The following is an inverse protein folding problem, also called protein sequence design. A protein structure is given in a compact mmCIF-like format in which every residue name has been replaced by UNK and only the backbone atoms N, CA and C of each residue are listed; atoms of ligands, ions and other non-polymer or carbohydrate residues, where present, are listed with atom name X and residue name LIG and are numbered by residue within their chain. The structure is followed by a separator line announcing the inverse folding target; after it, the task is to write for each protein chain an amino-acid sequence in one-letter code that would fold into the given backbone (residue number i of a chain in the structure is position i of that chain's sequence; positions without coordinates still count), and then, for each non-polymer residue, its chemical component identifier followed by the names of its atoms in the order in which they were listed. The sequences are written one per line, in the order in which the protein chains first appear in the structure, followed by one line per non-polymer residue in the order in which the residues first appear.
data_IF_046629532981
#
_entry.id   IF_046629532981
#
_cell.length_a   1.000
_cell.length_b   1.000
_cell.length_c   1.000
_cell.angle_alpha   90.00
_cell.angle_beta   90.00
_cell.angle_gamma   90.00
#
_symmetry.space_group_name_H-M   'P 1'
#
loop_
_entity.id
_entity.type
_entity.pdbx_description
1 polymer ?
#
# COMPACT_ATOMS: atom_id res chain seq x y z
N UNK A 1 -21.25 96.27 65.06
CA UNK A 1 -21.36 94.49 63.88
C UNK A 1 -20.23 93.85 65.02
N UNK A 2 -20.70 92.77 64.60
CA UNK A 2 -20.46 91.26 65.23
C UNK A 2 -19.21 91.20 64.85
N UNK A 3 -18.47 90.88 66.14
CA UNK A 3 -17.08 90.30 66.47
C UNK A 3 -16.56 89.83 65.22
N UNK A 4 -15.10 89.02 64.63
CA UNK A 4 -15.08 88.41 63.29
C UNK A 4 -15.34 87.16 64.02
N UNK A 5 -14.93 86.75 65.34
CA UNK A 5 -15.25 85.25 66.00
C UNK A 5 -16.46 84.92 65.77
N UNK A 6 -17.20 86.12 66.48
CA UNK A 6 -19.07 85.70 66.39
C UNK A 6 -19.32 85.01 65.05
N UNK A 7 -18.54 86.03 63.52
CA UNK A 7 -19.21 85.53 62.60
C UNK A 7 -18.70 84.64 61.68
N UNK A 8 -17.15 83.97 62.04
CA UNK A 8 -16.73 82.88 61.85
C UNK A 8 -17.46 81.68 62.74
N UNK A 9 -17.36 81.45 63.88
CA UNK A 9 -18.40 80.46 64.91
C UNK A 9 -19.68 80.56 64.08
N UNK A 10 -20.69 81.85 63.61
CA UNK A 10 -21.85 81.23 63.02
C UNK A 10 -21.85 80.35 61.44
N UNK A 11 -20.77 80.69 60.95
CA UNK A 11 -20.45 80.42 59.70
C UNK A 11 -19.75 79.02 59.74
N UNK A 12 -19.59 78.38 60.94
CA UNK A 12 -18.75 76.99 61.37
C UNK A 12 -20.43 76.19 61.81
N UNK A 13 -20.93 76.65 62.72
CA UNK A 13 -22.24 76.27 63.13
C UNK A 13 -23.30 76.13 61.73
N UNK A 14 -23.38 76.52 61.21
CA UNK A 14 -24.42 76.89 59.60
C UNK A 14 -23.67 75.92 59.07
N UNK A 15 -22.62 75.91 58.65
CA UNK A 15 -21.81 74.68 58.07
C UNK A 15 -22.00 73.63 58.16
N UNK A 16 -21.93 73.11 59.92
CA UNK A 16 -22.16 71.64 60.18
C UNK A 16 -23.59 71.19 60.38
N UNK A 17 -24.34 72.62 60.78
CA UNK A 17 -25.91 72.03 59.99
C UNK A 17 -26.13 71.58 58.72
N UNK A 18 -25.42 71.74 57.98
CA UNK A 18 -25.60 71.74 56.13
C UNK A 18 -24.73 70.49 55.64
N UNK A 19 -23.79 70.32 56.14
CA UNK A 19 -22.61 69.49 55.55
C UNK A 19 -23.04 68.25 56.51
N UNK A 20 -23.26 67.91 58.09
CA UNK A 20 -23.89 66.81 58.83
C UNK A 20 -24.50 66.07 58.37
N UNK A 21 -25.95 66.43 57.73
CA UNK A 21 -27.18 65.61 57.13
C UNK A 21 -26.33 65.15 55.80
N UNK A 22 -25.85 65.79 54.89
CA UNK A 22 -24.74 64.98 53.70
C UNK A 22 -23.75 64.06 54.03
N UNK A 23 -23.15 64.25 55.03
CA UNK A 23 -21.94 63.28 55.51
C UNK A 23 -22.81 61.91 56.34
N UNK A 24 -23.72 62.14 56.82
CA UNK A 24 -24.83 60.99 57.16
C UNK A 24 -25.42 59.89 55.95
N UNK A 25 -26.16 61.26 54.89
CA UNK A 25 -26.54 60.39 53.87
C UNK A 25 -25.14 59.73 52.62
N UNK A 26 -24.20 60.05 52.99
CA UNK A 26 -23.18 59.51 51.94
C UNK A 26 -22.54 58.05 52.53
N UNK A 27 -22.85 58.22 53.82
CA UNK A 27 -22.41 56.84 54.85
C UNK A 27 -23.56 56.28 54.31
N UNK A 28 -24.82 56.37 54.93
CA UNK A 28 -25.99 55.53 54.51
C UNK A 28 -26.39 55.22 53.54
N UNK A 29 -25.58 55.56 51.94
CA UNK A 29 -25.46 55.15 50.53
C UNK A 29 -24.15 54.33 50.44
N UNK A 30 -22.91 54.37 50.86
CA UNK A 30 -21.71 53.82 51.51
C UNK A 30 -22.07 52.08 51.88
N UNK A 31 -23.02 52.40 53.04
CA UNK A 31 -23.64 50.98 53.40
C UNK A 31 -24.44 50.48 52.51
N UNK A 32 -25.36 50.83 52.35
CA UNK A 32 -26.01 50.54 51.19
C UNK A 32 -25.61 49.97 49.92
N UNK A 33 -24.39 50.11 49.34
CA UNK A 33 -23.70 49.45 48.24
C UNK A 33 -22.88 48.88 48.92
N UNK A 34 -22.36 48.70 49.86
CA UNK A 34 -21.95 47.59 50.77
C UNK A 34 -22.88 46.00 50.81
N UNK A 35 -23.88 46.51 51.49
CA UNK A 35 -24.29 45.49 51.58
C UNK A 35 -25.00 44.73 50.28
N UNK A 36 -25.24 45.95 49.02
CA UNK A 36 -25.60 45.20 47.69
C UNK A 36 -24.46 44.13 47.55
N UNK A 37 -23.22 44.79 47.53
CA UNK A 37 -21.95 43.85 47.08
C UNK A 37 -21.78 42.77 47.83
N UNK A 38 -22.01 42.90 49.24
CA UNK A 38 -22.24 41.34 49.55
C UNK A 38 -23.19 40.29 49.90
N UNK A 39 -24.33 40.86 49.41
CA UNK A 39 -25.17 39.90 49.05
C UNK A 39 -25.03 39.28 47.25
N UNK A 40 -24.30 40.63 46.49
CA UNK A 40 -24.12 39.67 44.90
C UNK A 40 -23.14 38.89 45.28
N UNK A 41 -22.01 38.90 46.38
CA UNK A 41 -21.20 38.06 46.56
C UNK A 41 -21.68 36.44 47.19
N UNK A 42 -22.84 36.49 47.62
CA UNK A 42 -23.11 35.39 48.12
C UNK A 42 -24.01 34.49 47.45
N UNK A 43 -24.69 35.73 46.80
CA UNK A 43 -25.40 34.77 45.19
C UNK A 43 -24.80 33.83 44.45
N UNK A 44 -23.57 34.83 44.04
CA UNK A 44 -22.66 34.45 43.35
C UNK A 44 -21.70 33.05 44.02
N UNK A 45 -21.50 32.88 45.03
CA UNK A 45 -20.68 31.78 45.89
C UNK A 45 -22.41 30.97 45.69
N UNK A 46 -23.33 30.92 46.36
CA UNK A 46 -24.59 29.91 46.15
C UNK A 46 -24.73 29.40 44.96
N UNK A 47 -24.83 29.93 43.48
CA UNK A 47 -24.95 29.35 42.19
C UNK A 47 -23.63 28.78 42.10
N UNK A 48 -22.04 28.83 42.15
CA UNK A 48 -20.91 28.54 41.89
C UNK A 48 -21.27 26.86 43.33
N UNK A 49 -21.48 27.06 44.13
CA UNK A 49 -21.50 25.61 44.85
C UNK A 49 -22.76 24.93 44.45
N UNK A 50 -24.12 25.54 43.73
CA UNK A 50 -25.41 24.56 42.74
C UNK A 50 -24.32 23.79 41.44
N UNK A 51 -23.64 24.82 41.27
CA UNK A 51 -22.79 24.38 39.80
C UNK A 51 -21.90 23.25 40.27
N UNK A 52 -21.69 23.31 41.07
CA UNK A 52 -20.16 22.22 41.67
C UNK A 52 -20.66 21.01 42.38
N UNK A 53 -22.20 20.86 42.69
CA UNK A 53 -22.87 20.20 43.66
C UNK A 53 -24.14 18.85 42.54
N UNK A 54 -24.53 19.91 41.83
CA UNK A 54 -25.75 19.45 40.93
C UNK A 54 -24.84 19.62 39.65
N UNK A 55 -24.48 20.33 38.80
CA UNK A 55 -24.61 20.43 37.47
C UNK A 55 -23.00 19.68 37.06
N UNK A 56 -22.40 19.48 37.71
CA UNK A 56 -20.81 19.02 37.22
C UNK A 56 -21.12 17.39 37.49
N UNK A 57 -21.55 16.85 38.60
CA UNK A 57 -21.82 15.71 38.91
C UNK A 57 -23.32 15.36 37.76
N UNK A 58 -23.93 15.76 37.58
CA UNK A 58 -25.25 15.22 36.69
C UNK A 58 -24.44 15.13 35.13
N UNK A 59 -23.28 15.84 34.50
CA UNK A 59 -22.63 15.96 33.76
C UNK A 59 -21.40 14.82 33.33
N UNK A 60 -20.86 14.23 34.69
CA UNK A 60 -19.29 13.85 34.45
C UNK A 60 -20.25 11.77 33.83
N UNK A 61 -21.21 11.52 34.00
CA UNK A 61 -21.87 10.08 33.62
C UNK A 61 -21.98 9.92 32.50
N UNK A 62 -22.45 11.31 31.61
CA UNK A 62 -22.81 11.74 30.10
C UNK A 62 -21.22 11.58 29.55
N UNK A 63 -20.39 12.39 30.36
CA UNK A 63 -18.67 12.25 29.70
C UNK A 63 -18.26 11.35 29.71
N UNK A 64 -18.17 10.73 31.19
CA UNK A 64 -17.72 8.95 31.30
C UNK A 64 -18.84 8.24 29.74
N UNK A 65 -19.55 8.15 29.80
CA UNK A 65 -20.41 7.44 28.82
C UNK A 65 -19.86 7.83 27.40
N UNK A 66 -19.89 9.28 26.97
CA UNK A 66 -19.19 9.21 25.37
C UNK A 66 -17.83 9.30 25.64
N UNK A 67 -16.78 8.72 26.32
CA UNK A 67 -15.50 8.38 26.74
C UNK A 67 -15.57 6.85 26.37
N UNK A 68 -16.14 6.36 27.28
CA UNK A 68 -16.28 4.48 26.62
C UNK A 68 -16.23 4.51 25.86
N UNK A 69 -17.28 4.66 25.43
CA UNK A 69 -17.53 5.10 24.25
C UNK A 69 -16.70 5.04 22.43
N UNK A 70 -15.95 6.25 22.98
CA UNK A 70 -14.75 6.41 21.75
C UNK A 70 -13.61 5.44 22.43
N UNK A 71 -13.35 5.11 23.73
CA UNK A 71 -12.17 4.31 23.50
C UNK A 71 -13.42 2.79 22.86
N UNK A 72 -14.10 2.13 23.67
CA UNK A 72 -14.45 1.05 22.55
C UNK A 72 -13.88 0.97 21.18
N UNK A 73 -14.88 2.09 20.46
CA UNK A 73 -15.07 2.54 18.82
C UNK A 73 -12.77 2.27 18.67
N UNK A 74 -12.32 2.81 19.42
CA UNK A 74 -10.40 2.79 18.56
C UNK A 74 -10.28 1.54 18.85
N UNK A 75 -10.37 0.84 20.15
CA UNK A 75 -10.38 -0.52 20.58
C UNK A 75 -10.65 -1.60 19.25
N UNK A 76 -12.20 -1.25 18.74
CA UNK A 76 -12.68 -1.87 17.61
C UNK A 76 -11.66 -2.27 16.53
N UNK A 77 -11.58 -0.61 16.19
CA UNK A 77 -10.68 -0.41 15.02
C UNK A 77 -9.34 -0.38 14.75
N UNK A 78 -8.81 -0.59 16.37
CA UNK A 78 -7.52 -1.69 16.63
C UNK A 78 -7.36 -3.02 16.18
N UNK A 79 -8.43 -3.91 16.75
CA UNK A 79 -8.74 -5.52 16.43
C UNK A 79 -8.71 -5.73 14.72
N UNK A 80 -9.77 -4.73 14.08
CA UNK A 80 -9.89 -4.69 12.72
C UNK A 80 -8.11 -4.26 12.05
N UNK A 81 -7.24 -3.69 12.07
CA UNK A 81 -6.25 -3.62 11.55
C UNK A 81 -5.14 -4.50 11.60
N UNK A 82 -5.13 -5.17 13.28
CA UNK A 82 -4.77 -6.17 13.42
C UNK A 82 -4.83 -7.08 13.06
N UNK A 83 -6.32 -7.78 12.64
CA UNK A 83 -6.76 -8.46 11.93
C UNK A 83 -6.25 -8.60 10.25
N UNK A 84 -6.33 -7.70 10.10
CA UNK A 84 -6.17 -7.77 8.64
C UNK A 84 -4.93 -7.62 8.08
N UNK A 85 -3.52 -7.24 8.93
CA UNK A 85 -2.47 -7.10 8.79
C UNK A 85 -1.69 -8.24 8.52
N UNK A 86 -2.66 -9.19 10.36
CA UNK A 86 -2.57 -10.46 10.07
C UNK A 86 -2.67 -11.74 8.85
N UNK A 87 -3.87 -11.17 8.68
CA UNK A 87 -4.29 -11.95 7.61
C UNK A 87 -3.92 -11.94 6.23
N UNK A 88 -3.65 -10.52 6.32
CA UNK A 88 -2.43 -9.86 4.90
C UNK A 88 -1.34 -10.57 4.60
N UNK A 89 -0.46 -10.93 5.74
CA UNK A 89 0.48 -11.96 5.72
C UNK A 89 0.57 -13.08 4.99
N UNK A 90 -1.07 -13.81 5.07
CA UNK A 90 -0.78 -15.19 4.77
C UNK A 90 -1.33 -15.26 3.31
N UNK A 91 -1.71 -13.81 2.83
CA UNK A 91 -2.03 -13.91 1.28
C UNK A 91 -0.93 -13.99 -0.07
N UNK A 92 -1.00 -14.83 -0.74
CA UNK A 92 0.12 -14.64 -1.98
C UNK A 92 0.07 -14.51 -3.29
N UNK A 93 -1.40 -14.38 -3.66
CA UNK A 93 -2.28 -13.51 -4.57
C UNK A 93 -2.64 -12.07 -4.69
N UNK A 94 -2.47 -11.48 -5.48
CA UNK A 94 -2.69 -9.98 -5.79
C UNK A 94 -4.55 -9.89 -5.83
N UNK A 95 -5.10 -11.36 -5.93
CA UNK A 95 -6.47 -11.19 -6.03
C UNK A 95 -6.64 -11.13 -4.07
N UNK A 96 -6.33 -12.15 -3.75
CA UNK A 96 -6.66 -12.39 -2.73
C UNK A 96 -6.15 -11.19 -1.95
N UNK A 97 -5.22 -10.43 -2.18
CA UNK A 97 -4.98 -9.24 -1.37
C UNK A 97 -5.69 -8.38 -1.46
N UNK A 98 -5.98 -7.83 -2.84
CA UNK A 98 -6.96 -6.88 -3.09
C UNK A 98 -8.47 -6.98 -2.88
N UNK A 99 -8.90 -8.17 -2.72
CA UNK A 99 -10.14 -8.40 -2.33
C UNK A 99 -10.16 -8.51 -0.75
N UNK A 100 -8.93 -8.70 0.08
CA UNK A 100 -8.83 -8.58 1.53
C UNK A 100 -8.93 -6.87 1.79
N UNK A 101 -8.34 -6.37 0.81
CA UNK A 101 -8.10 -4.98 1.11
C UNK A 101 -9.45 -4.81 1.10
N UNK A 102 -10.22 -4.37 0.50
CA UNK A 102 -11.65 -3.92 -0.30
C UNK A 102 -12.60 -3.88 0.69
N UNK A 103 -12.66 -5.18 1.34
CA UNK A 103 -13.40 -5.87 2.63
C UNK A 103 -12.92 -5.26 4.20
N UNK A 104 -11.84 -4.81 3.94
CA UNK A 104 -11.07 -3.96 5.47
C UNK A 104 -11.58 -2.70 4.81
N UNK A 105 -11.48 -2.42 3.44
CA UNK A 105 -11.95 -0.64 3.57
C UNK A 105 -13.01 -0.61 3.70
N UNK A 106 -14.30 -1.67 2.81
CA UNK A 106 -15.73 -1.44 3.52
C UNK A 106 -16.38 -1.18 4.84
N UNK A 107 -14.82 -1.39 5.90
CA UNK A 107 -15.29 -1.50 7.08
C UNK A 107 -15.18 0.52 7.85
N UNK A 108 -13.91 0.70 6.96
CA UNK A 108 -14.06 2.21 6.95
C UNK A 108 -14.75 3.11 6.16
N UNK A 109 -15.16 2.56 4.92
CA UNK A 109 -16.48 3.50 4.48
C UNK A 109 -17.37 2.85 4.02
N UNK A 110 -18.89 3.26 4.20
CA UNK A 110 -19.53 2.49 3.92
C UNK A 110 -20.01 2.32 2.42
N UNK A 111 -19.53 2.58 1.44
CA UNK A 111 -19.14 2.51 0.11
C UNK A 111 -17.69 2.95 -0.89
N UNK A 112 -17.06 1.75 -0.74
CA UNK A 112 -15.72 1.47 -2.00
C UNK A 112 -15.89 0.73 -2.78
N UNK A 113 -14.73 1.24 -4.02
CA UNK A 113 -14.85 1.08 -5.39
C UNK A 113 -13.08 0.64 -5.59
N UNK A 114 -12.89 -0.34 -6.02
CA UNK A 114 -11.41 -0.56 -6.26
C UNK A 114 -11.35 -0.41 -7.65
N UNK A 115 -10.44 0.23 -8.71
CA UNK A 115 -10.08 0.13 -10.15
C UNK A 115 -8.40 -0.02 -10.22
N UNK A 116 -8.21 -1.25 -10.72
CA UNK A 116 -6.96 -1.16 -11.47
C UNK A 116 -6.56 -0.49 -12.72
N UNK A 117 -5.38 0.12 -12.21
CA UNK A 117 -4.95 0.82 -13.53
C UNK A 117 -3.68 0.05 -14.60
N UNK A 118 -4.03 0.48 -15.76
CA UNK A 118 -4.00 -0.72 -16.83
C UNK A 118 -3.47 0.42 -17.83
N UNK A 119 -2.28 0.85 -18.08
CA UNK A 119 -2.00 1.61 -19.82
C UNK A 119 -2.95 2.75 -19.88
N UNK A 120 -2.81 3.71 -18.21
CA UNK A 120 -3.27 4.59 -17.80
C UNK A 120 -4.74 5.24 -18.14
N UNK A 121 -5.10 3.65 -17.84
CA UNK A 121 -6.91 2.88 -17.56
C UNK A 121 -7.15 2.57 -16.44
N UNK A 122 -8.09 3.49 -16.07
CA UNK A 122 -8.62 2.57 -14.60
C UNK A 122 -9.81 1.65 -15.04
N UNK A 123 -9.44 0.59 -14.60
CA UNK A 123 -10.88 -0.52 -15.25
C UNK A 123 -11.44 -1.11 -13.69
N UNK A 124 -12.59 -1.06 -13.85
CA UNK A 124 -13.55 -1.90 -12.90
C UNK A 124 -12.90 -3.03 -12.04
N UNK A 125 -12.47 -2.96 -10.97
CA UNK A 125 -12.26 -4.79 -10.06
C UNK A 125 -13.17 -5.16 -9.56
N UNK A 126 -13.47 -4.42 -8.41
CA UNK A 126 -14.64 -4.69 -7.85
C UNK A 126 -15.19 -3.57 -6.61
N UNK A 127 -16.47 -3.88 -6.24
CA UNK A 127 -16.75 -2.68 -4.91
C UNK A 127 -17.84 -3.20 -3.90
N UNK A 128 -17.44 -2.45 -2.78
CA UNK A 128 -18.53 -3.04 -1.39
C UNK A 128 -19.09 -1.97 -1.17
N UNK A 129 -20.49 -1.82 -1.19
CA UNK A 129 -21.65 -1.00 0.06
C UNK A 129 -22.38 0.13 -1.42
N UNK A 130 -22.51 -0.90 -2.86
CA UNK A 130 -23.44 -0.95 -4.32
C UNK A 130 -24.25 -1.47 -4.01
N UNK A 131 -25.84 -0.93 -4.77
CA UNK A 131 -26.64 -2.15 -5.30
C UNK A 131 -25.91 -3.54 -6.25
N UNK A 132 -26.79 -4.05 -6.32
CA UNK A 132 -25.78 -5.55 -7.71
C UNK A 132 -25.70 -4.53 -8.84
N UNK A 133 -26.93 -3.96 -9.49
CA UNK A 133 -27.33 -3.52 -10.71
C UNK A 133 -25.55 -2.45 -10.77
N UNK A 134 -25.64 -1.32 -10.07
CA UNK A 134 -24.46 -0.66 -9.47
C UNK A 134 -23.08 -1.11 -9.66
N UNK A 135 -22.82 -2.81 -8.98
CA UNK A 135 -22.01 -3.12 -8.57
C UNK A 135 -21.11 -3.42 -9.99
N UNK A 136 -22.29 -4.09 -10.43
CA UNK A 136 -21.64 -4.69 -11.91
C UNK A 136 -21.42 -3.38 -12.99
N UNK A 137 -22.45 -2.51 -12.97
CA UNK A 137 -21.33 -1.72 -14.33
C UNK A 137 -20.32 -0.87 -13.77
N UNK A 138 -20.09 -1.05 -12.38
CA UNK A 138 -18.77 -0.22 -11.88
C UNK A 138 -17.36 -1.79 -12.06
N UNK A 139 -18.01 -2.80 -11.88
CA UNK A 139 -16.94 -3.81 -12.52
C UNK A 139 -16.70 -3.50 -14.35
N UNK A 140 -17.44 -3.86 -15.17
CA UNK A 140 -17.30 -3.21 -16.20
C UNK A 140 -16.97 -1.73 -17.06
N UNK A 141 -16.81 -1.15 -16.35
CA UNK A 141 -16.51 0.18 -16.48
C UNK A 141 -14.91 0.38 -16.84
N UNK A 142 -14.91 1.46 -17.73
CA UNK A 142 -13.17 1.74 -17.15
C UNK A 142 -13.62 3.17 -18.04
N UNK A 143 -12.13 4.03 -17.31
CA UNK A 143 -12.62 5.51 -17.36
C UNK A 143 -11.08 6.17 -17.64
N UNK A 144 -10.35 7.17 -18.31
CA UNK A 144 -8.98 7.86 -18.09
C UNK A 144 -8.83 8.28 -16.80
N UNK A 145 -7.82 8.61 -16.17
CA UNK A 145 -7.25 9.00 -15.22
C UNK A 145 -7.51 10.55 -15.09
N UNK A 146 -6.64 11.09 -16.59
CA UNK A 146 -6.72 12.20 -16.90
C UNK A 146 -7.87 13.35 -17.19
N UNK A 147 -9.32 12.97 -16.87
CA UNK A 147 -10.35 13.43 -16.81
C UNK A 147 -10.23 13.72 -15.52
N UNK A 148 -9.71 14.37 -14.92
CA UNK A 148 -9.70 14.20 -13.20
C UNK A 148 -8.39 14.92 -12.80
N UNK A 149 -8.50 16.06 -12.50
CA UNK A 149 -7.04 16.56 -11.66
C UNK A 149 -7.10 15.69 -10.22
N UNK A 150 -7.74 15.22 -9.61
CA UNK A 150 -7.73 14.90 -8.00
C UNK A 150 -7.31 13.66 -8.53
N UNK A 151 -8.47 12.51 -9.19
CA UNK A 151 -7.33 11.33 -9.63
C UNK A 151 -5.81 11.55 -9.89
N UNK A 152 -5.32 12.26 -10.73
CA UNK A 152 -3.96 12.69 -11.48
C UNK A 152 -3.18 13.06 -9.76
N UNK A 153 -3.50 13.91 -8.63
CA UNK A 153 -3.13 13.53 -7.58
C UNK A 153 -2.91 12.47 -6.76
N UNK A 154 -4.14 12.23 -6.36
CA UNK A 154 -4.13 10.74 -5.71
C UNK A 154 -3.52 9.60 -6.60
N UNK A 155 -3.00 9.37 -7.92
CA UNK A 155 -2.43 8.49 -8.67
C UNK A 155 -0.74 8.98 -8.11
N UNK A 156 -0.82 10.24 -8.07
CA UNK A 156 0.66 10.59 -8.09
C UNK A 156 1.39 10.33 -6.62
N UNK A 157 1.02 10.10 -5.65
CA UNK A 157 1.30 9.80 -4.33
C UNK A 157 0.56 9.02 -3.22
N UNK A 158 1.16 8.46 -2.04
CA UNK A 158 0.26 7.67 -1.51
C UNK A 158 -0.79 8.61 -0.11
N UNK A 159 -0.42 9.67 -0.52
CA UNK A 159 -1.67 10.30 0.71
C UNK A 159 -3.12 10.41 0.17
N UNK A 160 -4.13 10.19 0.95
CA UNK A 160 -5.34 10.22 1.03
C UNK A 160 -5.75 11.62 -0.10
N UNK A 161 -6.04 12.10 -1.14
CA UNK A 161 -7.14 13.10 -1.40
C UNK A 161 -7.95 13.14 -1.50
N UNK A 162 -8.83 14.09 -0.71
CA UNK A 162 -10.05 14.54 -1.17
C UNK A 162 -10.88 14.53 -2.04
N UNK A 163 -11.77 14.84 -2.85
CA UNK A 163 -12.92 15.02 -3.91
C UNK A 163 -14.24 15.52 -3.38
N UNK A 164 -14.24 16.80 -3.61
CA UNK A 164 -15.85 17.01 -3.46
C UNK A 164 -16.90 16.67 -3.79
N UNK A 165 -16.62 16.13 -5.75
CA UNK A 165 -17.43 15.59 -6.12
C UNK A 165 -16.47 14.56 -7.62
N UNK A 166 -17.09 13.73 -7.81
CA UNK A 166 -16.39 13.34 -8.78
C UNK A 166 -17.13 13.42 -9.94
N UNK A 167 -16.01 13.70 -11.12
CA UNK A 167 -16.14 14.10 -13.05
C UNK A 167 -17.75 13.68 -12.91
N UNK A 168 -18.09 14.55 -14.44
CA UNK A 168 -19.52 14.78 -15.32
C UNK A 168 -19.97 13.07 -16.16
N UNK A 169 -18.31 12.13 -15.96
CA UNK A 169 -18.32 11.18 -16.69
C UNK A 169 -19.45 10.08 -16.34
N UNK A 170 -20.23 9.28 -17.72
CA UNK A 170 -20.90 8.59 -17.86
C UNK A 170 -20.49 6.78 -16.67
N UNK A 171 -19.45 6.80 -16.94
CA UNK A 171 -18.19 6.31 -16.30
C UNK A 171 -18.67 5.45 -14.91
N UNK A 172 -18.52 7.43 -13.73
CA UNK A 172 -18.95 7.57 -13.27
C UNK A 172 -19.98 7.66 -12.52
N UNK A 173 -21.42 7.41 -13.39
CA UNK A 173 -22.60 7.52 -12.90
C UNK A 173 -23.35 6.95 -11.45
N UNK A 174 -22.86 5.83 -12.02
CA UNK A 174 -22.57 4.74 -10.74
C UNK A 174 -22.81 4.77 -9.65
N UNK A 175 -21.58 5.39 -9.39
CA UNK A 175 -20.50 5.69 -8.50
C UNK A 175 -21.28 6.84 -7.76
N UNK A 176 -21.35 8.01 -8.46
CA UNK A 176 -22.59 9.57 -8.07
C UNK A 176 -23.79 8.91 -8.13
N UNK A 177 -24.40 8.21 -8.40
CA UNK A 177 -25.61 7.95 -8.23
C UNK A 177 -26.23 7.52 -6.87
N UNK A 178 -25.20 6.89 -5.83
CA UNK A 178 -25.08 6.49 -4.94
C UNK A 178 -24.84 7.16 -3.78
N UNK A 179 -24.44 8.32 -3.88
CA UNK A 179 -23.52 9.46 -2.83
C UNK A 179 -23.18 10.68 -3.60
N UNK A 180 -23.08 12.18 -2.69
CA UNK A 180 -22.95 13.05 -3.38
C UNK A 180 -22.10 13.74 -2.81
N UNK A 181 -21.04 12.77 -2.09
CA UNK A 181 -19.75 12.88 -1.44
C UNK A 181 -19.75 13.58 -0.02
N UNK A 182 -18.51 13.85 0.26
CA UNK A 182 -17.24 13.79 -0.07
C UNK A 182 -16.61 12.52 -0.49
N UNK A 183 -15.80 12.60 -1.42
CA UNK A 183 -15.70 11.34 -1.91
C UNK A 183 -13.88 11.31 -1.71
N UNK A 184 -13.18 10.06 -0.88
CA UNK A 184 -11.89 9.69 -0.67
C UNK A 184 -11.40 8.94 -1.82
N UNK A 185 -10.02 9.17 -1.89
CA UNK A 185 -9.20 9.06 -3.47
C UNK A 185 -7.93 8.47 -2.78
N UNK A 186 -7.67 6.96 -2.93
CA UNK A 186 -6.34 6.44 -2.50
C UNK A 186 -5.69 5.39 -3.54
N UNK A 187 -4.76 6.16 -3.81
CA UNK A 187 -3.99 5.26 -4.62
C UNK A 187 -2.75 4.02 -3.98
N UNK A 188 -3.34 2.97 -4.51
CA UNK A 188 -2.07 1.76 -4.62
C UNK A 188 -0.64 2.12 -5.14
N UNK A 189 0.56 1.71 -4.90
CA UNK A 189 1.52 2.40 -5.56
C UNK A 189 2.34 0.90 -5.27
N UNK A 190 2.86 0.27 -6.25
CA UNK A 190 3.46 -0.55 -5.97
C UNK A 190 5.10 -0.15 -6.70
N UNK A 191 6.10 -0.28 -6.02
CA UNK A 191 7.61 0.24 -6.61
C UNK A 191 7.65 1.66 -7.15
N UNK A 192 6.82 2.79 -6.42
CA UNK A 192 6.63 4.08 -6.82
C UNK A 192 5.70 3.87 -8.19
N UNK A 193 5.54 2.68 -8.43
CA UNK A 193 4.12 2.99 -9.73
C UNK A 193 2.80 2.60 -9.45
N UNK A 194 1.88 4.00 -9.35
CA UNK A 194 0.68 3.32 -9.20
C UNK A 194 -0.39 1.92 -10.38
N UNK A 195 -0.73 1.07 -9.59
CA UNK A 195 -1.55 -0.22 -9.56
C UNK A 195 -2.51 0.07 -10.13
N UNK A 196 -3.26 0.56 -8.78
CA UNK A 196 -4.61 0.69 -8.46
C UNK A 196 -5.40 1.96 -7.82
N UNK A 197 -6.51 2.60 -7.73
CA UNK A 197 -7.16 3.54 -7.57
C UNK A 197 -8.42 3.24 -6.31
N UNK A 198 -8.68 3.47 -4.92
CA UNK A 198 -9.81 3.18 -4.37
C UNK A 198 -10.41 4.19 -4.15
N UNK A 199 -11.56 4.03 -4.65
CA UNK A 199 -12.58 5.79 -4.67
C UNK A 199 -13.63 5.63 -3.22
N UNK A 200 -13.55 6.07 -2.62
CA UNK A 200 -14.19 6.01 -1.29
C UNK A 200 -15.70 7.14 -0.90
N UNK A 201 -17.03 6.38 -0.42
CA UNK A 201 -17.87 7.29 -0.81
C UNK A 201 -18.50 7.05 0.60
N UNK A 202 -18.67 8.62 1.31
CA UNK A 202 -19.14 8.68 2.63
C UNK A 202 -20.83 8.26 2.36
N UNK A 203 -21.61 8.22 3.16
CA UNK A 203 -22.92 8.50 3.59
C UNK A 203 -23.61 8.84 4.70
N UNK A 204 -24.73 9.81 4.50
CA UNK A 204 -24.80 10.44 5.43
C UNK A 204 -24.85 10.06 6.95
N UNK A 205 -24.49 10.58 7.77
CA UNK A 205 -24.14 9.84 9.26
C UNK A 205 -23.57 8.76 9.32
N UNK A 206 -22.77 8.09 8.39
CA UNK A 206 -21.93 7.32 8.56
C UNK A 206 -20.29 7.73 9.36
N UNK A 207 -19.84 7.13 10.40
CA UNK A 207 -18.32 7.67 10.63
C UNK A 207 -17.31 6.88 9.66
N UNK A 208 -17.15 8.22 8.69
CA UNK A 208 -15.69 7.86 7.79
C UNK A 208 -14.61 7.47 8.38
N UNK A 209 -13.64 6.68 8.32
CA UNK A 209 -12.20 6.37 8.91
C UNK A 209 -11.20 6.61 7.81
N UNK A 210 -11.19 7.89 7.24
CA UNK A 210 -9.53 7.87 6.29
C UNK A 210 -8.61 7.63 6.81
N UNK A 211 -8.19 7.58 8.08
CA UNK A 211 -6.57 7.30 8.25
C UNK A 211 -6.64 5.87 8.23
N UNK A 212 -7.42 4.60 8.90
CA UNK A 212 -7.39 3.62 8.65
C UNK A 212 -7.57 2.77 7.18
N UNK A 213 -8.17 3.82 5.94
CA UNK A 213 -7.81 3.32 5.09
C UNK A 213 -6.55 3.43 4.33
N UNK A 214 -6.16 4.69 4.94
CA UNK A 214 -4.38 4.98 4.21
C UNK A 214 -3.71 3.81 5.03
N UNK A 215 -3.57 3.40 6.40
CA UNK A 215 -3.51 2.56 6.84
C UNK A 215 -2.95 1.03 6.00
N UNK A 216 -4.15 0.71 5.85
CA UNK A 216 -4.47 -0.30 4.97
C UNK A 216 -4.41 -0.53 3.63
N UNK A 217 -4.35 0.50 2.84
CA UNK A 217 -3.66 0.76 1.30
C UNK A 217 -2.30 0.67 1.34
N UNK A 218 -1.79 1.36 2.54
CA UNK A 218 -0.27 1.48 2.56
C UNK A 218 0.78 -0.23 3.28
N UNK A 219 0.16 -0.39 3.82
CA UNK A 219 0.12 -2.28 4.28
C UNK A 219 -0.14 -3.02 2.96
N UNK A 220 -1.07 -2.93 2.30
CA UNK A 220 -1.58 -4.05 1.07
C UNK A 220 -0.11 -3.59 0.02
N UNK A 221 0.17 -2.14 -0.36
CA UNK A 221 0.95 -1.76 -0.98
C UNK A 221 2.62 -3.10 -0.66
N UNK A 222 2.88 -2.46 0.29
CA UNK A 222 3.92 -2.81 1.00
C UNK A 222 3.94 -4.25 0.86
N UNK A 223 2.74 -5.24 1.04
CA UNK A 223 2.25 -7.00 0.62
C UNK A 223 2.89 -6.87 -1.07
N UNK A 224 2.52 -6.10 -1.71
CA UNK A 224 2.69 -6.81 -3.20
C UNK A 224 3.70 -5.92 -3.75
N UNK A 225 4.46 -5.07 -3.47
CA UNK A 225 5.64 -4.76 -3.19
C UNK A 225 7.05 -5.86 -3.09
N UNK A 226 6.50 -6.55 -2.02
CA UNK A 226 7.32 -7.51 -1.37
C UNK A 226 6.92 -8.92 -2.02
N UNK A 227 5.84 -9.09 -2.53
CA UNK A 227 5.75 -10.20 -3.88
C UNK A 227 6.49 -9.65 -4.93
N UNK A 228 6.25 -8.55 -5.52
CA UNK A 228 6.81 -8.04 -6.73
C UNK A 228 8.74 -8.40 -6.52
N UNK A 229 9.19 -8.13 -5.32
CA UNK A 229 10.60 -8.05 -5.39
C UNK A 229 10.80 -9.63 -5.04
N UNK A 230 10.17 -10.59 -4.42
CA UNK A 230 10.20 -11.66 -4.42
C UNK A 230 10.30 -12.37 -5.90
N UNK A 231 9.12 -11.94 -6.67
CA UNK A 231 9.60 -11.99 -8.13
C UNK A 231 10.46 -11.90 -8.79
N UNK A 232 11.00 -10.52 -8.81
CA UNK A 232 12.08 -9.58 -9.57
C UNK A 232 13.34 -10.69 -9.09
N UNK A 233 13.25 -11.03 -7.54
CA UNK A 233 15.34 -11.32 -7.47
C UNK A 233 14.99 -13.16 -7.78
N UNK A 234 13.95 -13.68 -7.72
CA UNK A 234 13.56 -14.98 -8.62
C UNK A 234 14.20 -15.19 -10.02
N UNK A 235 13.64 -14.15 -10.86
CA UNK A 235 13.25 -14.37 -11.95
C UNK A 235 14.88 -13.22 -12.32
N UNK A 236 16.05 -12.80 -11.59
CA UNK A 236 17.06 -11.96 -11.47
C UNK A 236 18.41 -13.50 -12.02
N UNK A 237 18.80 -13.26 -12.99
CA UNK A 237 19.76 -14.05 -13.13
C UNK A 237 21.15 -13.60 -12.43
N UNK A 238 21.80 -14.78 -11.69
CA UNK A 238 22.99 -14.65 -10.93
C UNK A 238 23.87 -14.06 -11.67
N UNK A 239 24.31 -12.56 -10.86
CA UNK A 239 26.22 -11.74 -11.59
C UNK A 239 26.33 -12.81 -11.96
N UNK A 240 26.93 -12.62 -13.14
CA UNK A 240 28.39 -13.88 -13.96
C UNK A 240 29.32 -13.34 -12.85
N UNK A 241 29.90 -15.14 -11.96
CA UNK A 241 30.60 -14.90 -11.30
C UNK A 241 31.91 -14.30 -11.74
N UNK A 242 32.78 -13.68 -11.12
CA UNK A 242 34.07 -13.24 -11.44
C UNK A 242 34.80 -13.91 -12.04
N UNK A 243 35.23 -13.94 -13.11
CA UNK A 243 35.83 -14.62 -14.09
C UNK A 243 36.85 -15.07 -13.22
N UNK A 244 37.75 -16.48 -13.28
CA UNK A 244 38.59 -16.41 -12.54
C UNK A 244 40.00 -16.05 -12.78
N UNK A 245 40.15 -15.44 -12.06
CA UNK A 245 41.96 -14.65 -12.30
C UNK A 245 42.55 -15.61 -12.98
N UNK A 246 42.88 -15.62 -13.97
CA UNK A 246 44.13 -15.93 -15.17
C UNK A 246 44.84 -16.43 -14.29
N UNK A 247 46.02 -17.04 -14.53
CA UNK A 247 47.16 -17.38 -13.58
C UNK A 247 48.26 -16.15 -13.96
N UNK A 248 48.60 -15.47 -13.25
CA UNK A 248 49.36 -14.16 -13.71
C UNK A 248 50.55 -15.27 -14.16
N UNK A 249 51.16 -15.08 -15.23
CA UNK A 249 52.72 -15.78 -16.12
C UNK A 249 53.67 -14.94 -15.22
N UNK A 250 54.78 -15.34 -14.77
CA UNK A 250 55.76 -14.07 -14.22
C UNK A 250 56.51 -14.01 -15.23
N UNK A 251 57.16 -12.50 -15.32
CA UNK A 251 57.98 -11.75 -15.94
C UNK A 251 59.29 -12.71 -17.02
N UNK A 252 59.11 -12.32 -17.94
CA UNK A 252 60.19 -13.60 -18.95
C UNK A 252 61.36 -12.07 -19.54
N UNK A 253 62.08 -11.81 -18.89
CA UNK A 253 63.83 -11.41 -19.17
C UNK A 253 63.84 -10.94 -20.46
N UNK A 254 64.31 -9.69 -20.61
CA UNK A 254 64.57 -8.71 -21.59
C UNK A 254 66.06 -9.88 -21.97
N UNK A 255 66.29 -10.42 -23.34
CA UNK A 255 67.09 -9.87 -24.34
C UNK A 255 67.57 -8.85 -24.92
N UNK A 256 68.64 -8.13 -25.32
CA UNK A 256 68.98 -7.45 -25.69
C UNK A 256 69.88 -8.41 -27.25
N UNK A 257 69.96 -7.74 -27.96
CA UNK A 257 70.81 -6.69 -29.01
C UNK A 257 70.34 -7.09 -30.67
N UNK A 258 70.55 -6.56 -31.98
CA UNK A 258 71.70 -5.25 -31.77
C UNK A 258 71.13 -4.16 -32.66
N UNK A 259 71.77 -3.17 -32.98
CA UNK A 259 71.64 -1.24 -33.35
C UNK A 259 71.47 -1.23 -34.64
N UNK A 260 70.99 -0.48 -35.08
CA UNK A 260 71.75 0.75 -36.55
C UNK A 260 70.57 1.74 -36.18
N UNK A 261 71.63 3.23 -35.68
CA UNK A 261 72.13 3.94 -36.53
C UNK A 261 71.80 5.67 -36.75
N UNK A 262 71.72 6.42 -35.95
CA UNK A 262 71.53 7.48 -35.49
C UNK A 262 71.35 8.34 -36.48
N UNK A 263 70.60 9.58 -36.43
CA UNK A 263 70.15 10.99 -37.27
C UNK A 263 68.56 11.63 -36.52
N UNK A 264 68.98 12.17 -35.76
CA UNK A 264 68.72 13.61 -35.44
C UNK A 264 67.19 14.64 -35.56
N UNK A 265 67.02 14.75 -34.60
CA UNK A 265 65.83 15.96 -34.42
C UNK A 265 65.86 17.27 -34.65
N UNK A 266 64.96 18.40 -35.46
CA UNK A 266 65.06 19.63 -35.25
C UNK A 266 63.93 20.06 -33.98
N UNK A 267 63.88 21.29 -33.94
CA UNK A 267 63.21 21.37 -32.75
C UNK A 267 61.53 22.15 -32.67
N UNK A 268 61.40 21.80 -31.12
CA UNK A 268 59.75 22.53 -31.28
C UNK A 268 59.73 24.42 -31.27
N UNK A 269 58.47 24.64 -31.50
CA UNK A 269 58.33 25.80 -31.35
C UNK A 269 56.96 25.90 -30.64
N UNK A 270 55.86 26.87 -30.19
CA UNK A 270 54.94 27.09 -29.70
C UNK A 270 54.27 28.54 -30.05
N UNK A 271 53.19 28.99 -29.71
CA UNK A 271 51.75 28.47 -29.89
C UNK A 271 50.82 29.49 -30.30
N UNK A 272 49.08 28.90 -30.76
CA UNK A 272 47.95 29.34 -30.64
C UNK A 272 47.71 31.03 -31.53
N UNK A 273 46.48 31.09 -31.89
CA UNK A 273 45.17 30.26 -31.56
C UNK A 273 43.87 30.51 -33.01
N UNK A 274 42.80 30.06 -31.97
CA UNK A 274 41.42 30.25 -32.72
C UNK A 274 40.69 29.21 -33.90
N UNK A 275 39.89 28.42 -34.17
CA UNK A 275 38.56 28.23 -33.55
C UNK A 275 37.49 27.33 -33.58
N UNK A 276 37.07 27.00 -32.77
CA UNK A 276 35.52 26.28 -32.55
C UNK A 276 34.77 25.29 -33.83
N UNK A 277 34.69 24.41 -33.30
CA UNK A 277 33.26 23.96 -32.98
C UNK A 277 33.33 22.52 -32.10
N UNK A 278 32.23 22.81 -30.98
CA UNK A 278 32.23 21.96 -29.80
C UNK A 278 31.68 20.64 -29.90
N UNK A 279 32.18 19.83 -29.43
CA UNK A 279 31.33 18.47 -28.07
C UNK A 279 30.14 18.27 -28.88
N UNK A 280 29.84 16.89 -28.99
CA UNK A 280 28.76 15.97 -28.46
C UNK A 280 29.38 14.71 -28.16
N UNK A 281 29.88 14.29 -27.44
CA UNK A 281 30.43 12.85 -27.09
C UNK A 281 28.77 11.50 -26.95
N UNK A 282 29.04 11.08 -27.77
CA UNK A 282 27.83 10.13 -27.13
C UNK A 282 27.70 8.89 -26.71
N UNK A 283 27.21 8.61 -25.37
CA UNK A 283 27.46 6.98 -24.64
C UNK A 283 25.96 6.94 -24.85
N UNK A 284 25.67 5.78 -25.35
CA UNK A 284 24.72 4.63 -25.75
C UNK A 284 24.04 4.12 -24.55
N UNK A 285 22.36 4.66 -24.66
CA UNK A 285 21.45 4.23 -23.53
C UNK A 285 21.32 3.21 -22.63
N UNK A 286 21.22 3.01 -21.42
CA UNK A 286 20.56 1.81 -20.45
C UNK A 286 19.17 1.50 -21.18
N UNK A 287 19.10 0.49 -21.38
CA UNK A 287 17.72 -0.46 -21.91
C UNK A 287 17.07 -0.12 -20.95
N UNK A 288 15.91 0.92 -20.84
CA UNK A 288 14.55 1.09 -19.79
C UNK A 288 14.19 -0.93 -20.50
N UNK A 289 14.00 -2.30 -19.71
CA UNK A 289 13.06 -3.13 -19.66
C UNK A 289 11.74 -2.46 -19.49
N UNK A 290 11.09 -2.66 -19.97
CA UNK A 290 9.47 -2.38 -20.17
C UNK A 290 8.92 -3.77 -19.45
N UNK A 291 7.58 -3.27 -18.22
CA UNK A 291 7.26 -3.76 -17.30
C UNK A 291 5.69 -4.34 -18.12
N UNK A 292 6.09 -5.27 -19.13
CA UNK A 292 4.42 -5.79 -19.92
C UNK A 292 3.70 -6.89 -19.07
N UNK A 293 2.78 -6.71 -18.99
CA UNK A 293 1.29 -7.61 -18.75
C UNK A 293 1.20 -8.33 -16.99
N UNK A 294 0.45 -7.88 -16.48
CA UNK A 294 -0.03 -8.13 -15.42
C UNK A 294 -1.51 -8.02 -15.20
N UNK A 295 -2.00 -9.14 -16.38
CA UNK A 295 -3.36 -9.81 -15.77
C UNK A 295 -4.47 -10.51 -16.93
N UNK A 296 -4.43 -11.55 -17.13
CA UNK A 296 -5.51 -12.57 -17.44
C UNK A 296 -5.29 -13.73 -16.70
N UNK A 297 -6.32 -14.34 -16.03
CA UNK A 297 -6.88 -15.01 -15.92
C UNK A 297 -8.16 -15.49 -14.85
N UNK A 298 -9.58 -15.38 -16.07
CA UNK A 298 -10.68 -15.49 -15.10
C UNK A 298 -10.73 -17.25 -15.48
N UNK A 299 -11.35 -17.69 -14.70
CA UNK A 299 -12.01 -19.09 -14.48
C UNK A 299 -12.97 -19.20 -13.69
N UNK A 300 -14.17 -19.01 -14.01
CA UNK A 300 -15.52 -19.55 -13.48
C UNK A 300 -15.48 -20.66 -12.90
N UNK A 301 -16.47 -20.79 -11.91
CA UNK A 301 -16.94 -22.02 -10.95
C UNK A 301 -17.39 -23.76 -11.85
N UNK A 302 -17.19 -24.63 -11.06
CA UNK A 302 -18.05 -25.86 -11.39
C UNK A 302 -17.56 -26.43 -10.32
N UNK A 303 -18.84 -26.98 -9.52
CA UNK A 303 -18.97 -27.80 -8.03
C UNK A 303 -18.99 -29.35 -8.71
N UNK A 304 -18.46 -29.88 -7.82
CA UNK A 304 -19.38 -31.12 -7.36
C UNK A 304 -18.83 -31.64 -6.44
N UNK A 305 -19.18 -32.40 -5.31
CA UNK A 305 -19.21 -32.99 -3.77
C UNK A 305 -18.87 -34.34 -3.81
N UNK A 306 -18.57 -34.44 -1.66
CA UNK A 306 -18.66 -35.62 -1.38
C UNK A 306 -16.92 -36.34 -1.50
N UNK A 307 -16.44 -36.43 0.24
CA UNK A 307 -17.06 -37.32 0.98
C UNK A 307 -15.79 -37.70 2.17
N UNK A 308 -16.51 -37.27 3.48
CA UNK A 308 -16.31 -36.93 4.97
C UNK A 308 -15.51 -38.46 5.36
N UNK A 309 -14.55 -38.53 6.25
CA UNK A 309 -14.31 -39.71 7.61
C UNK A 309 -13.49 -40.67 7.25
N UNK A 310 -12.80 -41.57 8.46
CA UNK A 310 -12.08 -40.87 9.33
C UNK A 310 -10.54 -41.78 9.66
N UNK A 311 -9.32 -41.38 10.40
CA UNK A 311 -8.46 -42.20 11.73
C UNK A 311 -7.24 -43.21 10.91
N UNK A 312 -6.72 -42.36 11.87
CA UNK A 312 -4.94 -42.39 12.16
C UNK A 312 -4.92 -43.48 12.58
N UNK A 313 -2.55 -43.71 12.74
CA UNK A 313 -1.66 -42.93 12.98
C UNK A 313 -0.36 -42.81 12.59
N UNK A 314 0.24 -41.80 12.97
CA UNK A 314 1.65 -41.34 13.27
C UNK A 314 3.04 -41.70 12.88
N UNK A 315 3.52 -41.34 11.79
CA UNK A 315 4.51 -40.10 12.26
C UNK A 315 5.50 -40.20 11.39
N UNK A 316 6.16 -40.98 10.25
CA UNK A 316 6.95 -41.16 10.00
C UNK A 316 6.42 -40.51 8.12
N UNK A 317 5.39 -41.62 7.94
CA UNK A 317 4.77 -41.44 6.51
C UNK A 317 4.36 -39.49 6.45
N UNK A 318 3.93 -39.22 7.49
CA UNK A 318 3.58 -37.66 7.32
C UNK A 318 4.08 -36.55 6.94
N UNK A 319 5.67 -36.81 7.28
CA UNK A 319 6.62 -35.75 6.97
C UNK A 319 6.63 -35.99 5.49
N UNK A 320 7.26 -37.13 5.16
CA UNK A 320 7.53 -38.04 3.65
C UNK A 320 5.88 -37.34 2.95
N UNK A 321 4.78 -37.44 3.27
CA UNK A 321 3.73 -37.22 2.31
C UNK A 321 4.03 -35.70 2.57
N UNK A 322 4.40 -35.10 2.87
CA UNK A 322 4.18 -33.06 3.59
C UNK A 322 5.01 -32.64 2.19
N UNK A 323 6.86 -33.94 1.62
CA UNK A 323 7.53 -33.28 1.22
C UNK A 323 7.05 -33.54 0.15
N UNK A 324 6.79 -34.92 -0.52
CA UNK A 324 5.69 -34.86 -1.73
C UNK A 324 4.95 -34.15 -2.18
N UNK A 325 4.29 -33.60 -1.13
CA UNK A 325 3.02 -32.59 -1.41
C UNK A 325 3.71 -31.43 -1.89
N UNK A 326 4.58 -30.83 -1.55
CA UNK A 326 5.56 -29.80 -1.01
C UNK A 326 6.21 -29.87 -2.52
N UNK A 327 6.84 -30.70 -3.20
CA UNK A 327 7.39 -31.21 -4.02
C UNK A 327 6.83 -30.76 -5.27
N UNK A 328 5.57 -31.57 -5.10
CA UNK A 328 4.54 -31.54 -6.33
C UNK A 328 4.12 -30.23 -6.58
N UNK A 329 3.76 -29.63 -5.22
CA UNK A 329 3.56 -28.09 -5.39
C UNK A 329 4.99 -26.77 -6.69
N UNK A 330 5.78 -27.42 -5.82
CA UNK A 330 7.24 -26.59 -6.25
C UNK A 330 7.39 -26.66 -7.98
N UNK A 331 7.21 -28.29 -7.81
CA UNK A 331 7.21 -28.49 -9.49
C UNK A 331 6.09 -28.01 -10.17
N UNK A 332 4.56 -28.29 -9.53
CA UNK A 332 3.55 -27.52 -10.57
C UNK A 332 3.70 -25.93 -10.48
N UNK A 333 4.16 -25.41 -9.47
CA UNK A 333 4.84 -24.32 -9.73
C UNK A 333 5.27 -23.26 -10.88
N UNK A 334 6.65 -24.29 -11.24
CA UNK A 334 7.68 -23.85 -11.78
C UNK A 334 7.67 -24.35 -13.32
N UNK A 335 6.39 -25.03 -13.75
CA UNK A 335 6.03 -25.63 -14.81
C UNK A 335 5.01 -24.30 -15.29
N UNK A 336 4.03 -24.17 -14.40
CA UNK A 336 2.95 -22.98 -14.61
C UNK A 336 3.28 -21.64 -15.26
N UNK A 337 4.86 -21.27 -14.69
CA UNK A 337 5.69 -20.31 -14.87
C UNK A 337 6.14 -20.45 -16.32
N UNK A 338 7.06 -21.52 -16.70
CA UNK A 338 7.09 -21.49 -18.03
C UNK A 338 6.09 -21.43 -19.00
N UNK A 339 5.18 -21.96 -18.78
CA UNK A 339 3.86 -21.76 -19.70
C UNK A 339 3.52 -20.37 -19.67
N UNK A 340 3.40 -19.73 -18.84
CA UNK A 340 2.71 -18.33 -18.62
C UNK A 340 3.55 -17.17 -19.28
N UNK A 341 5.07 -17.41 -19.24
CA UNK A 341 5.74 -16.68 -19.54
C UNK A 341 6.22 -17.16 -21.14
N UNK A 342 5.83 -18.04 -21.33
CA UNK A 342 5.81 -18.73 -22.92
C UNK A 342 4.73 -19.49 -23.88
N UNK A 343 3.46 -18.67 -23.78
CA UNK A 343 2.82 -19.53 -24.11
C UNK A 343 2.28 -19.56 -25.84
N UNK A 344 2.85 -18.45 -26.47
CA UNK A 344 3.35 -18.54 -28.11
C UNK A 344 4.09 -19.97 -28.38
N UNK A 345 4.94 -20.04 -27.78
CA UNK A 345 6.12 -21.24 -27.72
C UNK A 345 5.95 -22.43 -27.39
N UNK A 346 5.10 -22.78 -25.99
CA UNK A 346 4.03 -23.29 -25.89
C UNK A 346 3.03 -23.93 -26.95
N UNK A 347 2.33 -23.07 -27.56
CA UNK A 347 1.25 -23.51 -28.72
C UNK A 347 1.99 -23.92 -29.52
N UNK A 348 3.03 -23.48 -30.40
CA UNK A 348 3.98 -23.80 -31.29
C UNK A 348 4.21 -25.11 -31.21
N UNK A 349 4.86 -25.26 -30.11
CA UNK A 349 5.44 -26.34 -29.57
C UNK A 349 4.77 -27.94 -29.66
N UNK A 350 3.83 -27.57 -28.88
CA UNK A 350 2.59 -28.72 -28.90
C UNK A 350 1.95 -29.04 -30.76
N UNK A 351 1.84 -27.66 -31.58
CA UNK A 351 1.56 -27.99 -32.87
C UNK A 351 2.26 -28.58 -33.42
N UNK A 352 3.73 -28.48 -33.34
CA UNK A 352 4.84 -28.74 -33.81
C UNK A 352 5.43 -30.12 -33.24
N UNK A 353 5.32 -30.71 -32.05
CA UNK A 353 5.97 -31.48 -31.45
C UNK A 353 6.98 -31.24 -30.93
N UNK A 354 7.65 -29.80 -30.76
CA UNK A 354 9.01 -29.88 -30.40
C UNK A 354 9.05 -28.62 -29.30
N UNK A 355 8.53 -28.87 -28.28
CA UNK A 355 8.09 -28.40 -27.03
C UNK A 355 9.64 -27.71 -26.42
N UNK A 356 10.21 -29.13 -26.05
CA UNK A 356 11.60 -29.33 -25.47
C UNK A 356 12.83 -28.39 -26.39
N UNK A 357 12.78 -28.56 -27.68
CA UNK A 357 13.94 -27.77 -28.07
C UNK A 357 13.43 -26.16 -28.14
N UNK A 358 12.15 -25.38 -28.07
CA UNK A 358 12.30 -24.28 -27.96
C UNK A 358 12.17 -23.67 -26.96
N UNK A 359 11.81 -24.57 -25.84
CA UNK A 359 11.74 -24.05 -24.16
C UNK A 359 12.61 -24.93 -23.48
N UNK A 360 13.68 -25.27 -24.21
CA UNK A 360 15.18 -26.09 -23.96
C UNK A 360 15.79 -25.22 -22.80
N UNK A 361 15.57 -23.76 -22.59
CA UNK A 361 16.54 -23.10 -21.30
C UNK A 361 15.76 -22.99 -20.41
N UNK A 362 14.68 -22.81 -20.61
CA UNK A 362 13.53 -22.43 -19.44
C UNK A 362 13.26 -23.81 -18.62
N UNK A 363 13.13 -24.79 -19.60
CA UNK A 363 12.77 -26.64 -18.85
C UNK A 363 14.11 -26.86 -18.02
N UNK A 364 15.08 -26.23 -18.89
CA UNK A 364 16.49 -26.90 -18.05
C UNK A 364 16.80 -26.07 -16.76
N UNK A 365 16.05 -24.88 -17.17
CA UNK A 365 16.32 -24.25 -15.37
C UNK A 365 15.77 -24.32 -14.36
N UNK A 366 14.52 -24.50 -15.11
CA UNK A 366 13.67 -24.51 -13.83
C UNK A 366 13.67 -26.08 -13.17
N UNK A 367 13.93 -26.80 -13.93
CA UNK A 367 14.62 -28.57 -13.47
C UNK A 367 15.79 -28.31 -12.75
N UNK A 368 16.73 -27.60 -12.74
CA UNK A 368 18.00 -27.35 -11.86
C UNK A 368 17.39 -26.59 -10.66
N UNK A 369 16.99 -26.16 -10.76
CA UNK A 369 15.75 -25.06 -9.80
C UNK A 369 15.04 -26.38 -8.95
N UNK A 370 14.15 -27.34 -9.18
CA UNK A 370 13.30 -27.99 -8.35
C UNK A 370 14.84 -29.21 -7.98
N UNK A 371 15.60 -29.38 -8.77
CA UNK A 371 16.84 -30.72 -8.08
C UNK A 371 16.99 -29.95 -7.30
N UNK A 372 17.72 -28.65 -6.98
CA UNK A 372 18.48 -28.31 -5.48
C UNK A 372 17.13 -28.12 -4.64
N UNK A 373 16.14 -27.54 -4.35
CA UNK A 373 15.07 -27.39 -3.60
C UNK A 373 14.55 -28.29 -2.98
N UNK A 374 14.10 -29.23 -3.89
CA UNK A 374 13.55 -30.85 -3.54
C UNK A 374 14.35 -31.88 -2.40
N UNK A 375 14.17 -32.41 -1.68
CA UNK A 375 15.03 -33.86 -1.07
C UNK A 375 15.29 -34.42 -1.81
N UNK A 376 16.62 -34.74 -1.67
CA UNK A 376 16.85 -36.35 -2.37
C UNK A 376 15.90 -37.56 -2.25
N UNK A 377 15.64 -37.72 -1.12
CA UNK A 377 14.53 -39.10 -1.00
C UNK A 377 13.69 -38.66 -1.62
N UNK A 378 12.85 -37.78 -1.81
CA UNK A 378 11.49 -37.58 -2.84
C UNK A 378 12.36 -38.15 -4.59
N UNK A 379 13.56 -37.20 -5.16
CA UNK A 379 13.49 -36.52 -5.95
C UNK A 379 14.07 -38.25 -6.70
N UNK A 380 14.28 -39.32 -5.87
CA UNK A 380 15.02 -40.76 -6.58
C UNK A 380 13.52 -41.64 -6.13
N UNK A 381 12.72 -41.28 -6.05
CA UNK A 381 11.41 -41.44 -6.00
C UNK A 381 10.48 -41.50 -7.30
N UNK A 382 10.22 -39.94 -7.30
CA UNK A 382 9.06 -39.31 -8.17
C UNK A 382 10.09 -38.12 -8.43
N UNK A 383 9.95 -38.34 -9.88
CA UNK A 383 10.17 -37.25 -10.84
C UNK A 383 8.62 -35.92 -10.92
N UNK A 384 8.45 -35.51 -10.02
CA UNK A 384 7.04 -34.79 -9.99
C UNK A 384 7.37 -33.42 -11.06
N UNK A 385 8.38 -33.13 -11.48
CA UNK A 385 8.84 -32.03 -12.70
C UNK A 385 8.82 -32.88 -13.24
N UNK A 386 8.94 -33.71 -14.32
CA UNK A 386 8.16 -34.24 -15.54
C UNK A 386 6.94 -34.39 -15.60
N UNK A 387 5.78 -35.18 -14.82
CA UNK A 387 4.86 -35.27 -14.24
C UNK A 387 3.72 -34.09 -14.44
N UNK A 388 4.45 -32.65 -14.18
CA UNK A 388 3.82 -31.12 -14.17
C UNK A 388 4.43 -30.83 -15.66
N UNK A 389 5.16 -31.14 -16.07
CA UNK A 389 6.01 -30.85 -17.64
C UNK A 389 4.54 -31.82 -18.67
N UNK A 390 4.13 -33.21 -18.46
CA UNK A 390 3.40 -33.64 -19.16
C UNK A 390 2.14 -32.81 -19.09
N UNK A 391 1.60 -32.79 -17.97
CA UNK A 391 0.48 -32.32 -17.78
C UNK A 391 0.18 -31.10 -18.19
N UNK A 392 1.11 -30.01 -17.93
CA UNK A 392 0.71 -28.37 -18.34
C UNK A 392 1.21 -28.01 -19.34
N UNK A 393 2.48 -28.44 -19.57
CA UNK A 393 3.31 -28.06 -20.84
C UNK A 393 2.81 -29.02 -22.07
N UNK A 394 2.71 -30.40 -21.74
CA UNK A 394 1.99 -31.32 -22.93
C UNK A 394 0.60 -31.78 -22.94
N UNK A 395 -0.16 -31.28 -22.14
CA UNK A 395 -1.37 -31.25 -22.29
C UNK A 395 -2.25 -32.47 -21.64
N UNK A 396 -1.09 -33.44 -20.98
CA UNK A 396 -1.16 -35.06 -20.80
C UNK A 396 -0.43 -35.52 -21.51
N UNK A 397 -0.38 -34.99 -23.08
CA UNK A 397 0.58 -35.86 -23.49
C UNK A 397 2.21 -35.66 -23.63
N UNK A 398 2.77 -36.86 -23.23
CA UNK A 398 4.14 -36.92 -23.61
C UNK A 398 4.50 -36.68 -24.81
N UNK A 399 3.86 -36.65 -26.27
CA UNK A 399 4.88 -37.12 -27.51
C UNK A 399 4.65 -35.66 -28.02
N UNK A 400 4.13 -34.47 -27.21
CA UNK A 400 4.22 -32.95 -27.80
C UNK A 400 5.67 -32.31 -26.93
N UNK A 401 6.49 -33.53 -26.31
CA UNK A 401 7.64 -32.86 -25.81
C UNK A 401 8.80 -32.90 -26.72
N UNK A 402 8.87 -33.60 -27.94
CA UNK A 402 9.80 -34.07 -28.79
C UNK A 402 10.83 -34.95 -27.89
N UNK A 403 11.26 -35.17 -28.93
CA UNK A 403 12.11 -36.53 -29.42
C UNK A 403 13.61 -36.59 -28.31
N UNK A 404 13.64 -35.25 -28.25
CA UNK A 404 15.18 -34.70 -27.73
C UNK A 404 14.62 -34.39 -26.14
N UNK A 405 14.04 -34.97 -25.45
CA UNK A 405 13.56 -33.66 -23.83
C UNK A 405 14.16 -35.60 -23.50
N UNK A 406 15.04 -35.26 -22.68
CA UNK A 406 16.04 -36.75 -21.67
C UNK A 406 14.79 -37.21 -20.81
N UNK A 407 13.31 -37.14 -21.11
CA UNK A 407 12.63 -37.84 -20.15
C UNK A 407 12.67 -37.65 -18.57
N UNK A 408 11.96 -38.79 -17.88
CA UNK A 408 12.27 -38.31 -16.28
C UNK A 408 13.54 -39.08 -16.00
N UNK A 409 14.19 -37.76 -14.85
CA UNK A 409 15.18 -38.69 -14.10
C UNK A 409 15.25 -39.47 -12.68
N UNK A 410 14.52 -40.15 -12.79
CA UNK A 410 14.55 -41.01 -11.87
C UNK A 410 15.57 -42.28 -11.69
N UNK A 411 16.69 -42.14 -11.06
CA UNK A 411 17.58 -43.12 -10.91
C UNK A 411 16.82 -44.23 -10.67
N UNK A 412 16.99 -45.53 -11.90
CA UNK A 412 16.44 -47.13 -11.92
C UNK A 412 17.62 -47.94 -11.19
#
# INVERSE_FOLDING_TARGET
MPSPRECADRLREQAYKTLSPQLAALDDELEQVRASFAAGIGQLEQRIEALRRTELPAMAPALDGMLEESIRRRDLESENLARFTRDLTRKETQEEILTLLLDAAANCFPRVALFALRDDLLSGWSSRGFAEDAARTIGSDSFSPAACPEFGEALAGTALVEAASLPEAESLAAIRASSRGPWRLQALRVLDRPVALLIAGEENGAEARPQALSILANFTALRLENIALRLINEYREPAPAPAPAAPSVPPHRTVEEPQAGPVEQPPLQPPTPRAEEESTASSPEEAVHDFGDWGGSTLAAAQTAAEESPVAPVAPVAEDEKLHADARRFARLLVSEIKLYNETHVLEGRQNRDLYLRLKRDIDRSRDMYEKRVAPIVASRIDYFHDEIVRILGDNDSATLGSDYPGPRIES
#
